data_IF_438249908335
#
_entry.id   IF_438249908335
#
_cell.length_a   1.000
_cell.length_b   1.000
_cell.length_c   1.000
_cell.angle_alpha   90.00
_cell.angle_beta   90.00
_cell.angle_gamma   90.00
#
_symmetry.space_group_name_H-M   'P 1'
#
loop_
_entity.id
_entity.type
_entity.pdbx_description
1 polymer ?
#
# COMPACT_ATOMS: atom_id res chain seq x y z
N UNK A 1 71.41 49.90 0.97
CA UNK A 1 72.13 48.55 0.20
C UNK A 1 71.04 48.66 -0.67
N UNK A 2 71.18 48.53 -2.23
CA UNK A 2 70.57 48.82 -3.56
C UNK A 2 69.74 47.79 -3.62
N UNK A 3 68.11 47.53 -4.70
CA UNK A 3 68.25 46.49 -5.67
C UNK A 3 66.50 46.54 -5.74
N UNK A 4 66.06 46.08 -6.80
CA UNK A 4 66.15 46.71 -7.59
C UNK A 4 64.73 46.55 -8.11
N UNK A 5 64.25 47.71 -9.43
CA UNK A 5 63.05 47.52 -10.15
C UNK A 5 62.72 45.96 -11.08
N UNK A 6 61.77 45.49 -11.73
CA UNK A 6 61.55 45.30 -13.38
C UNK A 6 60.22 44.97 -12.97
N UNK A 7 59.36 45.20 -13.82
CA UNK A 7 58.59 45.17 -15.24
C UNK A 7 57.80 44.17 -15.28
N UNK A 8 56.76 43.82 -16.42
CA UNK A 8 55.89 44.48 -16.93
C UNK A 8 54.79 44.35 -17.74
N UNK A 9 53.64 45.11 -17.78
CA UNK A 9 52.87 45.00 -18.47
C UNK A 9 52.27 43.53 -18.91
N UNK A 10 50.71 43.43 -18.76
CA UNK A 10 49.88 43.15 -20.15
C UNK A 10 48.75 42.76 -19.76
N UNK A 11 47.50 43.85 -20.19
CA UNK A 11 46.78 43.85 -21.10
C UNK A 11 45.49 42.54 -21.68
N UNK A 12 44.58 42.98 -21.08
CA UNK A 12 43.46 43.20 -21.32
C UNK A 12 42.77 41.60 -22.45
N UNK A 13 41.41 41.89 -21.85
CA UNK A 13 40.61 41.68 -22.80
C UNK A 13 38.66 41.78 -21.56
N UNK A 14 37.83 42.81 -22.07
CA UNK A 14 36.82 42.89 -21.30
C UNK A 14 36.01 41.47 -21.41
N UNK A 15 35.02 41.42 -20.56
CA UNK A 15 33.47 41.47 -20.59
C UNK A 15 33.27 41.52 -18.72
N UNK A 16 32.98 42.57 -18.67
CA UNK A 16 31.23 43.41 -18.30
C UNK A 16 30.74 41.91 -17.56
N UNK A 17 30.25 42.58 -16.57
CA UNK A 17 29.86 43.73 -15.51
C UNK A 17 29.32 43.25 -13.90
N UNK A 18 30.06 44.22 -13.30
CA UNK A 18 29.16 44.48 -12.19
C UNK A 18 28.69 43.76 -10.72
N UNK A 19 28.84 43.80 -9.79
CA UNK A 19 28.71 45.09 -8.77
C UNK A 19 30.10 44.45 -7.43
N UNK A 20 30.45 46.07 -7.00
CA UNK A 20 30.80 46.38 -6.15
C UNK A 20 30.62 46.00 -4.40
N UNK A 21 31.80 45.54 -3.33
CA UNK A 21 31.50 46.15 -2.33
C UNK A 21 30.51 46.06 -1.20
N UNK A 22 30.98 45.12 -0.19
CA UNK A 22 31.06 45.14 1.72
C UNK A 22 29.71 46.19 2.18
N UNK A 23 28.83 45.40 2.08
CA UNK A 23 27.90 45.70 2.99
C UNK A 23 27.31 44.03 4.04
N UNK A 24 27.87 44.20 5.43
CA UNK A 24 27.29 43.48 6.32
C UNK A 24 26.11 44.08 7.10
N UNK A 25 25.18 44.07 6.07
CA UNK A 25 23.42 44.90 6.75
C UNK A 25 22.74 43.80 7.74
N UNK A 26 23.07 44.24 8.83
CA UNK A 26 22.36 43.86 9.79
C UNK A 26 21.00 44.58 9.69
N UNK A 27 19.92 44.02 9.22
CA UNK A 27 18.65 44.49 9.21
C UNK A 27 17.79 43.17 9.57
N UNK A 28 17.36 43.48 10.73
CA UNK A 28 16.10 42.47 11.55
C UNK A 28 15.21 42.94 11.14
N UNK A 29 15.18 41.47 10.02
CA UNK A 29 14.22 40.77 9.42
C UNK A 29 13.58 39.52 10.33
N UNK A 30 12.27 39.85 10.85
CA UNK A 30 11.87 38.60 12.03
C UNK A 30 11.75 37.48 10.72
N UNK A 31 12.51 36.93 9.60
CA UNK A 31 12.30 36.04 8.85
C UNK A 31 13.04 34.56 9.51
N UNK A 32 12.75 33.98 10.37
CA UNK A 32 12.60 32.76 11.06
C UNK A 32 12.12 31.65 10.08
N UNK A 33 12.50 31.22 8.93
CA UNK A 33 11.96 29.77 8.12
C UNK A 33 12.68 28.80 9.49
N UNK A 34 11.95 28.57 9.92
CA UNK A 34 11.92 27.28 11.22
C UNK A 34 12.32 26.17 10.93
N UNK A 35 11.79 25.66 9.62
CA UNK A 35 11.84 24.41 8.74
C UNK A 35 10.69 24.08 7.35
N UNK A 36 11.61 24.15 6.11
CA UNK A 36 10.50 23.51 5.53
C UNK A 36 11.30 21.93 4.65
N UNK A 37 10.15 21.18 5.78
CA UNK A 37 10.68 19.85 5.65
C UNK A 37 9.45 19.22 4.28
N UNK A 38 9.60 19.34 3.06
CA UNK A 38 8.90 18.28 2.04
C UNK A 38 9.26 17.11 2.17
N UNK A 39 8.44 16.31 2.64
CA UNK A 39 8.43 14.58 2.27
C UNK A 39 7.20 14.17 1.50
N UNK A 40 8.07 13.55 0.20
CA UNK A 40 7.51 13.08 -0.82
C UNK A 40 7.87 11.88 -0.94
N UNK A 41 6.47 10.58 -0.42
CA UNK A 41 6.66 9.60 -0.50
C UNK A 41 5.89 9.00 -1.95
N UNK A 42 6.81 8.31 -2.77
CA UNK A 42 5.84 8.06 -3.75
C UNK A 42 6.72 6.79 -4.72
N UNK A 43 7.10 5.54 -3.77
CA UNK A 43 7.08 4.41 -4.19
C UNK A 43 6.13 3.35 -3.31
N UNK A 44 5.92 2.72 -4.32
CA UNK A 44 4.05 1.91 -4.36
C UNK A 44 5.41 0.36 -4.47
N UNK A 45 5.16 -0.67 -3.90
CA UNK A 45 5.77 -2.31 -4.11
C UNK A 45 5.11 -2.91 -5.19
N UNK A 46 4.21 -2.17 -5.92
CA UNK A 46 3.55 -3.15 -7.09
C UNK A 46 2.24 -3.58 -6.80
N UNK A 47 1.49 -4.61 -7.60
CA UNK A 47 0.54 -5.02 -7.30
C UNK A 47 1.35 -6.73 -7.30
N UNK A 48 1.31 -7.49 -6.33
CA UNK A 48 1.95 -8.93 -6.65
C UNK A 48 0.58 -9.79 -6.49
N UNK A 49 0.85 -11.01 -7.34
CA UNK A 49 -0.61 -12.37 -7.28
C UNK A 49 0.10 -12.97 -6.19
N UNK A 50 -1.08 -13.54 -5.46
CA UNK A 50 -1.44 -14.16 -4.39
C UNK A 50 -0.67 -15.73 -4.46
N UNK A 51 -0.29 -16.58 -3.93
CA UNK A 51 0.23 -18.30 -4.37
C UNK A 51 -0.38 -19.05 -3.75
N UNK A 52 -1.37 -18.55 -2.69
CA UNK A 52 -2.06 -19.63 -2.00
C UNK A 52 -3.58 -19.14 -1.14
N UNK A 53 -4.64 -19.76 -1.53
CA UNK A 53 -5.75 -19.57 -0.77
C UNK A 53 -6.26 -20.62 0.32
N UNK A 54 -6.49 -20.74 1.35
CA UNK A 54 -7.21 -21.22 3.03
C UNK A 54 -8.43 -21.37 2.95
N UNK A 55 -9.49 -22.45 3.17
CA UNK A 55 -10.47 -22.61 4.02
C UNK A 55 -9.93 -22.11 5.61
N UNK A 56 -10.49 -20.94 6.37
CA UNK A 56 -10.11 -20.63 7.57
C UNK A 56 -11.71 -20.59 8.45
N UNK A 57 -11.69 -21.24 9.53
CA UNK A 57 -13.43 -22.05 9.84
C UNK A 57 -12.86 -20.80 11.18
N UNK A 58 -12.35 -19.72 11.39
CA UNK A 58 -12.88 -18.89 12.56
C UNK A 58 -13.88 -18.00 12.65
N UNK A 59 -14.43 -17.86 11.44
CA UNK A 59 -15.68 -17.55 11.49
C UNK A 59 -16.31 -18.30 10.51
N UNK A 60 -18.15 -18.16 10.60
CA UNK A 60 -19.00 -18.73 9.84
C UNK A 60 -19.00 -19.82 9.28
N UNK A 61 -20.15 -20.61 8.54
CA UNK A 61 -19.83 -22.31 8.65
C UNK A 61 -19.62 -23.14 6.91
N UNK A 62 -19.93 -22.01 6.29
CA UNK A 62 -19.86 -22.74 4.87
C UNK A 62 -18.48 -22.65 4.57
N UNK A 63 -17.95 -23.70 4.25
CA UNK A 63 -16.81 -23.62 3.53
C UNK A 63 -16.15 -23.27 2.35
N UNK A 64 -15.51 -22.77 1.82
CA UNK A 64 -15.18 -22.51 0.10
C UNK A 64 -14.33 -23.49 -0.47
N UNK A 65 -14.52 -23.67 -1.56
CA UNK A 65 -14.33 -25.37 -2.49
C UNK A 65 -13.27 -24.40 -3.05
N UNK A 66 -12.17 -25.49 -2.94
CA UNK A 66 -10.86 -25.32 -3.55
C UNK A 66 -10.57 -23.78 -3.49
N UNK A 67 -10.15 -23.42 -2.60
CA UNK A 67 -9.48 -21.79 -1.95
C UNK A 67 -8.54 -21.47 -2.68
N UNK A 68 -7.55 -22.26 -2.93
CA UNK A 68 -6.57 -22.16 -3.93
C UNK A 68 -6.54 -21.52 -5.27
N UNK A 69 -7.89 -21.60 -6.00
CA UNK A 69 -8.20 -20.85 -7.17
C UNK A 69 -8.22 -19.66 -6.62
N UNK A 70 -8.78 -18.94 -5.90
CA UNK A 70 -8.33 -17.51 -5.74
C UNK A 70 -7.12 -16.75 -5.98
N UNK A 71 -5.95 -17.58 -6.38
CA UNK A 71 -5.07 -16.91 -6.75
C UNK A 71 -4.74 -17.14 -8.56
N UNK A 72 -5.70 -18.07 -9.43
CA UNK A 72 -5.85 -18.27 -10.40
C UNK A 72 -5.78 -17.38 -10.97
N UNK A 73 -4.76 -16.74 -11.92
CA UNK A 73 -5.30 -15.77 -13.38
C UNK A 73 -6.45 -16.58 -14.57
N UNK A 74 -6.42 -17.71 -14.85
CA UNK A 74 -7.42 -18.48 -15.28
C UNK A 74 -8.52 -18.63 -15.34
N UNK A 75 -9.93 -19.72 -15.68
CA UNK A 75 -10.36 -19.42 -15.47
C UNK A 75 -11.05 -20.14 -13.83
N UNK A 76 -10.53 -21.11 -13.57
CA UNK A 76 -10.89 -21.72 -11.91
C UNK A 76 -11.04 -20.58 -10.74
N UNK A 77 -12.25 -21.25 -10.29
CA UNK A 77 -12.85 -20.27 -9.63
C UNK A 77 -13.13 -20.72 -7.73
N UNK A 78 -12.87 -20.16 -6.66
CA UNK A 78 -13.78 -20.76 -5.73
C UNK A 78 -15.25 -20.29 -5.38
N UNK A 79 -16.06 -21.18 -4.46
CA UNK A 79 -17.15 -21.19 -4.24
C UNK A 79 -17.56 -21.38 -2.71
N UNK A 80 -18.72 -20.88 -2.00
CA UNK A 80 -19.19 -20.94 -1.49
C UNK A 80 -20.77 -20.65 -1.42
N UNK A 81 -21.32 -21.97 -1.18
CA UNK A 81 -22.81 -22.37 -1.28
C UNK A 81 -23.70 -21.63 -0.01
N UNK A 82 -23.91 -20.30 -0.58
CA UNK A 82 -24.59 -19.54 0.85
C UNK A 82 -26.12 -19.48 0.41
N UNK A 83 -26.47 -19.79 1.89
CA UNK A 83 -27.86 -19.20 1.66
C UNK A 83 -28.21 -17.77 3.04
N UNK A 84 -29.41 -17.81 2.96
CA UNK A 84 -29.52 -16.16 3.16
C UNK A 84 -29.10 -16.39 4.60
N UNK A 85 -28.87 -15.15 5.35
CA UNK A 85 -28.18 -15.55 6.48
C UNK A 85 -26.67 -16.18 7.01
N UNK A 86 -26.69 -17.30 5.97
CA UNK A 86 -25.51 -17.46 6.33
C UNK A 86 -23.96 -17.36 6.09
N UNK A 87 -23.21 -17.39 6.50
CA UNK A 87 -21.78 -16.70 6.78
C UNK A 87 -21.25 -18.12 5.93
N UNK A 88 -20.19 -17.48 5.43
CA UNK A 88 -18.87 -18.46 4.66
C UNK A 88 -17.91 -18.69 6.08
N UNK A 89 -17.40 -19.39 6.22
CA UNK A 89 -15.58 -18.91 6.96
C UNK A 89 -15.27 -18.27 6.10
N UNK A 90 -13.75 -17.92 6.75
CA UNK A 90 -12.61 -17.06 5.63
C UNK A 90 -12.06 -17.94 5.07
N UNK A 91 -12.02 -17.05 3.71
CA UNK A 91 -11.16 -17.57 2.42
C UNK A 91 -9.71 -16.64 2.68
N UNK A 92 -8.90 -17.20 3.35
CA UNK A 92 -7.57 -16.84 3.92
C UNK A 92 -6.38 -17.29 2.49
N UNK A 93 -5.81 -15.28 1.89
CA UNK A 93 -5.27 -15.25 0.93
C UNK A 93 -4.06 -14.89 1.37
N UNK A 94 -2.97 -15.47 0.56
CA UNK A 94 -1.58 -15.49 1.31
C UNK A 94 -0.13 -15.64 0.37
N UNK A 95 1.14 -15.13 0.69
CA UNK A 95 1.78 -15.59 -0.59
C UNK A 95 2.06 -14.50 -1.46
N UNK A 96 1.53 -13.36 -1.41
CA UNK A 96 1.83 -11.81 -1.96
C UNK A 96 3.18 -12.01 -2.75
N UNK A 97 4.69 -12.05 -1.62
CA UNK A 97 5.99 -12.71 -2.26
C UNK A 97 6.08 -11.16 -2.41
N UNK A 98 5.93 -10.34 -1.79
CA UNK A 98 6.54 -8.57 -2.07
C UNK A 98 7.94 -8.82 -1.60
N UNK A 99 8.83 -7.60 -2.01
CA UNK A 99 10.03 -7.64 -1.86
C UNK A 99 10.05 -6.11 -1.20
N UNK A 100 9.55 -5.88 -0.47
CA UNK A 100 9.51 -4.06 0.07
C UNK A 100 11.10 -4.10 0.98
N UNK A 101 11.92 -3.11 0.95
CA UNK A 101 13.65 -3.08 1.25
C UNK A 101 13.11 -2.93 2.61
N UNK A 102 13.75 -2.86 3.71
CA UNK A 102 14.37 -3.28 5.19
C UNK A 102 14.63 -1.78 5.33
N UNK A 103 13.58 -1.11 6.30
CA UNK A 103 13.72 0.33 6.56
C UNK A 103 12.79 1.23 6.53
N UNK A 104 11.96 0.36 5.20
CA UNK A 104 10.69 1.27 4.20
C UNK A 104 9.50 1.37 5.54
N UNK A 105 8.81 2.58 5.36
CA UNK A 105 7.96 2.54 6.30
C UNK A 105 6.43 2.72 5.39
N UNK A 106 5.92 1.82 6.13
CA UNK A 106 3.95 1.26 5.39
C UNK A 106 3.42 2.19 5.71
N UNK A 107 3.06 3.20 4.47
CA UNK A 107 1.91 4.13 4.83
C UNK A 107 0.44 3.87 4.60
N UNK A 108 0.39 2.72 3.82
CA UNK A 108 -1.21 2.25 3.38
C UNK A 108 -0.77 0.80 3.03
N UNK A 109 -1.76 0.11 2.90
CA UNK A 109 -2.45 -1.08 2.18
C UNK A 109 -3.60 -1.27 1.48
N UNK A 110 -3.49 -1.73 0.25
CA UNK A 110 -5.01 -2.14 -0.56
C UNK A 110 -4.86 -3.45 -1.20
N UNK A 111 -5.36 -4.27 -1.38
CA UNK A 111 -6.20 -5.37 -1.46
C UNK A 111 -7.25 -5.06 -3.29
N UNK A 112 -6.98 -5.26 -4.21
CA UNK A 112 -8.10 -5.54 -5.57
C UNK A 112 -8.29 -6.85 -5.36
N UNK A 113 -10.18 -7.22 -5.17
CA UNK A 113 -10.33 -8.56 -5.22
C UNK A 113 -11.58 -8.26 -6.20
N UNK A 114 -11.97 -9.59 -6.68
CA UNK A 114 -13.16 -9.93 -7.63
C UNK A 114 -14.03 -10.81 -6.99
N UNK A 115 -15.15 -10.60 -6.90
CA UNK A 115 -15.87 -11.12 -6.00
C UNK A 115 -17.61 -11.28 -6.54
N UNK A 116 -17.92 -12.38 -6.96
CA UNK A 116 -19.29 -12.53 -7.30
C UNK A 116 -20.41 -13.54 -7.06
N UNK A 117 -21.66 -13.26 -7.27
CA UNK A 117 -22.49 -14.36 -7.03
C UNK A 117 -22.96 -15.06 -8.23
N UNK A 118 -23.31 -16.35 -8.41
CA UNK A 118 -23.78 -16.70 -9.63
C UNK A 118 -25.59 -16.68 -9.67
N UNK A 119 -25.89 -15.67 -10.47
CA UNK A 119 -26.88 -15.22 -10.47
C UNK A 119 -28.60 -15.62 -9.86
N UNK A 120 -28.48 -16.66 -10.48
CA UNK A 120 -29.71 -17.56 -10.73
C UNK A 120 -30.86 -17.83 -9.67
N UNK A 121 -30.70 -17.54 -8.77
CA UNK A 121 -31.13 -17.79 -7.24
C UNK A 121 -31.91 -16.41 -6.65
N UNK A 122 -31.85 -15.38 -6.78
CA UNK A 122 -32.33 -14.64 -6.07
C UNK A 122 -31.46 -13.91 -4.93
N UNK A 123 -30.76 -15.22 -3.97
CA UNK A 123 -30.14 -14.59 -2.81
C UNK A 123 -29.06 -14.21 -3.36
N UNK A 124 -28.06 -12.42 -3.17
CA UNK A 124 -27.14 -12.03 -3.32
C UNK A 124 -26.68 -12.34 -2.23
N UNK A 125 -25.07 -11.78 -2.25
CA UNK A 125 -24.20 -11.80 -1.23
C UNK A 125 -23.50 -10.83 -0.86
N UNK A 126 -23.20 -10.18 0.53
CA UNK A 126 -22.53 -9.28 0.56
C UNK A 126 -21.11 -9.38 1.62
N UNK A 127 -20.38 -8.93 2.11
CA UNK A 127 -19.23 -9.15 2.74
C UNK A 127 -19.90 -8.90 4.08
N UNK A 128 -19.22 -10.30 5.12
CA UNK A 128 -19.91 -10.58 6.42
C UNK A 128 -18.89 -9.48 6.83
N UNK A 129 -17.52 -10.15 6.60
CA UNK A 129 -15.79 -9.21 6.70
C UNK A 129 -15.00 -9.61 5.91
N UNK A 130 -14.12 -8.47 6.11
CA UNK A 130 -12.65 -7.86 5.24
C UNK A 130 -11.42 -8.02 6.01
N UNK A 131 -10.96 -8.79 6.40
CA UNK A 131 -10.26 -8.32 7.30
C UNK A 131 -8.29 -8.72 6.70
N UNK A 132 -7.01 -7.73 7.39
CA UNK A 132 -6.11 -8.40 6.70
C UNK A 132 -5.49 -9.56 7.24
N UNK A 133 -4.33 -10.07 7.27
CA UNK A 133 -3.84 -10.83 7.26
C UNK A 133 -2.16 -10.76 7.60
N UNK A 134 -1.40 -10.99 8.99
CA UNK A 134 -0.16 -10.55 9.53
C UNK A 134 0.38 -11.72 9.93
N UNK A 135 1.59 -12.54 9.74
CA UNK A 135 1.91 -13.82 9.92
C UNK A 135 1.05 -14.79 10.28
N UNK A 136 0.20 -14.75 9.33
CA UNK A 136 -0.91 -15.79 9.35
C UNK A 136 -2.02 -15.91 10.38
N UNK A 137 -1.85 -14.21 10.59
CA UNK A 137 -3.12 -14.55 11.98
C UNK A 137 -3.80 -13.46 11.44
N UNK A 138 -5.67 -13.38 11.51
CA UNK A 138 -6.08 -12.32 10.89
C UNK A 138 -6.45 -11.38 12.07
N UNK A 139 -6.55 -10.16 11.67
CA UNK A 139 -6.71 -8.68 12.05
C UNK A 139 -7.86 -8.72 12.64
N UNK A 140 -8.01 -7.36 13.75
CA UNK A 140 -8.96 -7.41 14.07
C UNK A 140 -9.88 -6.18 13.29
N UNK A 141 -9.40 -5.74 12.62
CA UNK A 141 -10.12 -4.20 11.82
C UNK A 141 -10.50 -4.50 10.50
N UNK A 142 -11.85 -4.27 10.21
CA UNK A 142 -12.96 -4.35 9.63
C UNK A 142 -13.05 -3.59 7.93
N UNK A 143 -13.06 -4.13 7.00
CA UNK A 143 -12.93 -3.72 5.73
C UNK A 143 -14.28 -3.67 4.90
N UNK A 144 -15.44 -4.66 5.54
CA UNK A 144 -16.25 -4.89 4.27
C UNK A 144 -17.18 -4.03 3.98
N UNK A 145 -17.82 -4.34 2.98
CA UNK A 145 -18.41 -3.43 1.71
C UNK A 145 -20.15 -4.18 2.42
N UNK A 146 -21.15 -3.39 2.24
CA UNK A 146 -22.11 -3.57 2.08
C UNK A 146 -22.94 -3.90 1.04
N UNK A 147 -22.22 -3.61 -0.77
CA UNK A 147 -22.40 -3.99 -1.02
C UNK A 147 -22.97 -5.15 -2.22
N UNK A 148 -23.48 -5.59 -2.48
CA UNK A 148 -23.97 -6.76 -3.56
C UNK A 148 -22.47 -7.16 -4.80
N UNK A 149 -22.41 -8.24 -3.82
CA UNK A 149 -21.08 -8.91 -4.75
C UNK A 149 -21.72 -8.89 -6.29
N UNK A 150 -20.70 -8.14 -7.49
CA UNK A 150 -21.13 -8.03 -8.55
C UNK A 150 -19.54 -8.26 -9.57
N UNK A 151 -19.08 -8.42 -10.64
CA UNK A 151 -18.98 -8.77 -11.50
C UNK A 151 -17.10 -8.10 -11.68
N UNK A 152 -17.40 -6.80 -10.70
CA UNK A 152 -16.42 -5.46 -11.08
C UNK A 152 -15.26 -5.98 -9.78
N UNK A 153 -14.33 -5.40 -9.70
CA UNK A 153 -13.31 -5.87 -8.89
C UNK A 153 -13.45 -4.63 -7.54
N UNK A 154 -13.09 -5.02 -6.50
CA UNK A 154 -13.28 -3.71 -5.40
C UNK A 154 -12.26 -3.79 -4.62
N UNK A 155 -11.97 -2.40 -4.50
CA UNK A 155 -10.71 -2.13 -3.39
C UNK A 155 -11.01 -2.52 -2.12
N UNK A 156 -10.28 -2.73 -1.20
CA UNK A 156 -10.14 -3.04 0.35
C UNK A 156 -9.05 -2.58 0.31
N UNK A 157 -8.75 -1.31 1.78
CA UNK A 157 -8.44 -0.45 1.98
C UNK A 157 -8.16 0.72 1.19
N UNK A 158 -6.42 1.34 1.53
CA UNK A 158 -6.18 2.55 0.85
C UNK A 158 -4.63 2.96 0.65
N UNK A 159 -4.01 4.15 -0.01
CA UNK A 159 -2.64 4.23 0.16
C UNK A 159 -2.26 4.86 1.64
N UNK A 160 -3.50 5.00 2.36
CA UNK A 160 -3.28 5.82 3.89
C UNK A 160 -3.86 4.61 5.13
N UNK A 161 -4.24 3.59 4.55
CA UNK A 161 -5.02 2.90 5.63
C UNK A 161 -3.94 1.63 6.02
N UNK A 162 -3.33 1.43 7.36
CA UNK A 162 -2.88 0.89 7.96
C UNK A 162 -3.55 -0.70 8.58
N UNK A 163 -4.70 -0.78 8.03
CA UNK A 163 -5.85 -1.76 9.16
C UNK A 163 -5.53 -1.72 10.13
N UNK A 164 -5.37 -0.68 10.75
CA UNK A 164 -5.43 -0.50 12.35
C UNK A 164 -4.33 -1.04 12.77
N UNK A 165 -3.21 -1.58 12.31
CA UNK A 165 -2.10 -2.28 12.82
C UNK A 165 -0.55 -1.33 12.70
N UNK A 166 0.49 -1.55 13.08
CA UNK A 166 1.89 -1.27 12.85
C UNK A 166 2.48 -2.01 11.57
N UNK A 167 3.09 -1.34 10.54
CA UNK A 167 3.41 -2.58 9.98
C UNK A 167 5.15 -2.42 9.14
N UNK A 168 5.72 -3.14 9.49
CA UNK A 168 7.22 -3.28 8.66
C UNK A 168 6.82 -3.72 7.33
N UNK A 169 8.47 -3.56 6.82
CA UNK A 169 8.71 -4.44 5.21
C UNK A 169 8.98 -5.95 5.69
N UNK A 170 9.52 -6.52 6.93
CA UNK A 170 9.69 -7.96 7.15
C UNK A 170 7.98 -8.90 7.10
N UNK A 171 6.79 -8.13 7.66
CA UNK A 171 5.34 -8.34 8.01
C UNK A 171 4.65 -8.30 6.55
N UNK A 172 4.76 -7.55 5.22
CA UNK A 172 4.49 -7.23 4.17
C UNK A 172 5.40 -8.63 3.19
N UNK A 173 6.65 -8.84 3.66
CA UNK A 173 7.61 -9.81 3.02
C UNK A 173 7.22 -10.99 3.76
N UNK A 174 6.59 -11.45 4.41
CA UNK A 174 6.03 -12.55 5.23
C UNK A 174 5.59 -13.40 4.21
N UNK A 175 5.43 -14.47 4.10
CA UNK A 175 4.65 -15.36 3.37
C UNK A 175 3.25 -15.34 4.17
N UNK A 176 2.86 -15.05 5.16
CA UNK A 176 1.85 -14.78 6.27
C UNK A 176 0.91 -13.64 6.07
N UNK A 177 1.34 -12.70 5.31
CA UNK A 177 1.09 -11.80 4.89
C UNK A 177 -0.32 -11.89 3.56
N UNK A 178 -1.37 -11.09 4.38
CA UNK A 178 -2.52 -11.29 3.03
C UNK A 178 -4.24 -10.46 3.67
N UNK A 179 -4.77 -11.06 3.32
CA UNK A 179 -6.34 -11.11 3.39
C UNK A 179 -7.00 -12.45 3.48
N UNK A 180 -7.93 -12.07 4.56
CA UNK A 180 -9.46 -12.83 4.63
C UNK A 180 -10.60 -12.19 4.43
N UNK A 181 -11.09 -12.77 3.70
CA UNK A 181 -12.82 -12.43 3.40
C UNK A 181 -13.97 -13.78 3.65
N UNK A 182 -15.16 -12.86 4.25
CA UNK A 182 -16.02 -14.09 4.62
C UNK A 182 -17.04 -13.53 3.80
N UNK A 183 -18.08 -13.95 3.52
CA UNK A 183 -19.52 -13.53 2.89
C UNK A 183 -20.64 -14.16 3.39
N UNK A 184 -21.68 -13.02 3.54
CA UNK A 184 -22.63 -13.08 3.73
C UNK A 184 -23.59 -13.17 2.73
N UNK A 185 -24.72 -14.72 3.20
CA UNK A 185 -26.14 -14.70 1.94
C UNK A 185 -26.79 -13.72 2.37
N UNK A 186 -27.63 -13.00 1.81
CA UNK A 186 -28.77 -12.16 1.84
C UNK A 186 -30.59 -12.86 1.14
#
# INVERSE_FOLDING_TARGET
MRLNLFKLTCFLLLSVAYFLAIGYFRESSNGKVSSMTGVAYAATAGANNCASGANDTSTGSVAWSNPGNACSTGASTTAAGLKSSILSNYLKITQFGFSVPTGSVIQGISFSVTRSTTVNKGNKATDNSVRIVKGGSIGSTDRSDANNWGTASVTYGSTSDLWGDSWTAADINSTGFGIAISGKGT
#
